data_IF_428678296105
#
_entry.id   IF_428678296105
#
_cell.length_a   1.000
_cell.length_b   1.000
_cell.length_c   1.000
_cell.angle_alpha   90.00
_cell.angle_beta   90.00
_cell.angle_gamma   90.00
#
_symmetry.space_group_name_H-M   'P 1'
#
loop_
_entity.id
_entity.type
_entity.pdbx_description
1 polymer ?
#
# COMPACT_ATOMS: atom_id res chain seq x y z
N UNK A 1 -0.38 -57.30 -5.83
CA UNK A 1 0.40 -58.56 -5.00
C UNK A 1 1.54 -57.83 -4.77
N UNK A 2 2.11 -57.10 -3.99
CA UNK A 2 3.28 -57.87 -3.36
C UNK A 2 4.75 -57.62 -3.87
N UNK A 3 6.35 -57.43 -3.35
CA UNK A 3 6.16 -57.03 -2.00
C UNK A 3 7.64 -56.26 -2.00
N UNK A 4 7.97 -54.95 -1.27
CA UNK A 4 8.72 -54.94 0.12
C UNK A 4 9.85 -55.72 0.58
N UNK A 5 10.77 -55.06 0.66
CA UNK A 5 11.90 -55.27 1.59
C UNK A 5 13.44 -55.03 0.78
N UNK A 6 14.40 -54.17 1.33
CA UNK A 6 14.80 -53.73 2.49
C UNK A 6 16.40 -54.26 2.21
N UNK A 7 17.15 -52.92 2.75
CA UNK A 7 18.03 -53.02 3.74
C UNK A 7 19.20 -53.13 3.33
N UNK A 8 20.50 -52.33 3.25
CA UNK A 8 21.56 -52.50 4.03
C UNK A 8 22.65 -51.50 4.06
N UNK A 9 23.05 -50.62 4.87
CA UNK A 9 23.93 -49.65 4.86
C UNK A 9 25.68 -50.65 4.81
N UNK A 10 26.08 -49.74 4.18
CA UNK A 10 27.96 -49.23 5.01
C UNK A 10 28.86 -48.63 3.87
N UNK A 11 29.41 -47.61 4.49
CA UNK A 11 30.23 -47.01 4.77
C UNK A 11 31.53 -46.39 3.99
N UNK A 12 31.87 -44.88 4.08
CA UNK A 12 33.28 -44.23 4.51
C UNK A 12 34.04 -44.37 3.04
N UNK A 13 34.05 -43.51 2.21
CA UNK A 13 35.57 -43.75 1.66
C UNK A 13 35.61 -41.78 1.89
N UNK A 14 36.05 -40.69 2.31
CA UNK A 14 36.50 -39.66 2.37
C UNK A 14 38.16 -39.32 1.17
N UNK A 15 36.92 -38.55 -0.03
CA UNK A 15 37.83 -38.18 -1.07
C UNK A 15 37.78 -36.77 -1.22
N UNK A 16 38.76 -36.19 -0.06
CA UNK A 16 39.16 -34.89 -0.07
C UNK A 16 39.65 -34.23 -1.42
N UNK A 17 38.61 -33.87 -2.34
CA UNK A 17 38.80 -33.52 -3.26
C UNK A 17 38.79 -31.62 -3.10
N UNK A 18 39.57 -31.34 -2.62
CA UNK A 18 39.77 -29.71 -2.82
C UNK A 18 39.88 -28.79 -4.17
N UNK A 19 38.29 -28.60 -4.91
CA UNK A 19 38.02 -28.04 -5.63
C UNK A 19 37.85 -26.52 -4.92
N UNK A 20 39.42 -25.62 -5.47
CA UNK A 20 39.58 -24.41 -5.11
C UNK A 20 37.86 -23.75 -6.05
N UNK A 21 36.63 -23.83 -5.63
CA UNK A 21 36.04 -23.26 -6.22
C UNK A 21 36.05 -21.70 -5.83
N UNK A 22 36.67 -20.43 -6.78
CA UNK A 22 36.54 -19.03 -6.34
C UNK A 22 35.23 -18.86 -5.77
N UNK A 23 35.52 -18.57 -4.08
CA UNK A 23 34.34 -17.52 -3.59
C UNK A 23 34.74 -16.32 -4.52
N UNK A 24 33.62 -16.21 -5.08
CA UNK A 24 33.52 -14.91 -6.19
C UNK A 24 32.86 -14.01 -4.68
N UNK A 25 33.40 -12.82 -5.68
CA UNK A 25 33.86 -11.22 -4.33
C UNK A 25 32.73 -10.58 -4.41
N UNK A 26 31.52 -11.28 -4.34
CA UNK A 26 30.16 -10.92 -4.38
C UNK A 26 29.93 -9.31 -3.22
N UNK A 27 30.48 -9.66 -2.14
CA UNK A 27 30.19 -8.72 -1.02
C UNK A 27 31.43 -7.83 -0.82
N UNK A 28 32.50 -7.62 -1.62
CA UNK A 28 33.75 -6.90 -1.24
C UNK A 28 33.58 -5.86 -1.61
N UNK A 29 32.89 -5.95 -3.03
CA UNK A 29 32.59 -4.87 -4.30
C UNK A 29 31.72 -3.73 -3.49
N UNK A 30 30.75 -4.21 -2.94
CA UNK A 30 29.62 -3.41 -2.22
C UNK A 30 30.10 -2.99 -1.09
N UNK A 31 30.55 -3.02 -0.03
CA UNK A 31 31.50 -3.01 1.19
C UNK A 31 31.94 -1.58 0.39
N UNK A 32 33.25 -1.70 -0.53
CA UNK A 32 33.87 -0.25 -0.89
C UNK A 32 33.29 0.53 -1.57
N UNK A 33 32.18 0.05 -2.22
CA UNK A 33 31.02 1.10 -2.97
C UNK A 33 30.21 1.51 -1.80
N UNK A 34 29.50 1.15 -1.27
CA UNK A 34 28.53 2.06 -0.40
C UNK A 34 28.36 1.92 1.04
N UNK A 35 29.79 1.04 1.29
CA UNK A 35 30.03 1.10 3.18
C UNK A 35 29.16 -0.53 3.23
N UNK A 36 28.70 -0.94 3.00
CA UNK A 36 27.51 -2.10 3.04
C UNK A 36 27.42 -3.32 2.19
N UNK A 37 27.21 -4.35 3.16
CA UNK A 37 26.56 -5.19 1.70
C UNK A 37 25.16 -6.08 2.12
N UNK A 38 24.57 -4.93 2.82
CA UNK A 38 22.83 -5.45 3.17
C UNK A 38 22.14 -3.74 3.42
N UNK A 39 20.79 -4.10 3.00
CA UNK A 39 19.61 -3.01 3.29
C UNK A 39 18.55 -3.55 4.28
N UNK A 40 18.15 -3.04 4.73
CA UNK A 40 16.78 -3.28 5.77
C UNK A 40 16.13 -2.54 5.02
N UNK A 41 14.95 -3.14 4.58
CA UNK A 41 13.40 -2.26 4.13
C UNK A 41 11.89 -2.54 4.71
N UNK A 42 11.78 -2.06 5.69
CA UNK A 42 10.78 -2.18 6.27
C UNK A 42 9.36 -1.51 5.44
N UNK A 43 8.37 -2.40 5.07
CA UNK A 43 7.37 -1.94 4.06
C UNK A 43 5.72 -2.72 4.63
N UNK A 44 4.79 -2.81 3.72
CA UNK A 44 3.41 -3.34 3.83
C UNK A 44 3.83 -4.71 2.97
N UNK A 45 3.03 -5.66 3.73
CA UNK A 45 3.09 -6.83 3.10
C UNK A 45 2.36 -7.32 1.43
N UNK A 46 2.53 -8.13 1.06
CA UNK A 46 2.66 -7.88 -0.72
C UNK A 46 2.10 -6.69 -1.14
N UNK A 47 3.72 -6.15 -1.21
CA UNK A 47 3.89 -4.68 -1.93
C UNK A 47 4.83 -4.59 -2.49
N UNK A 48 5.37 -5.82 -3.37
CA UNK A 48 6.29 -5.97 -4.02
C UNK A 48 6.97 -6.79 -4.83
N UNK A 49 7.25 -6.57 -6.14
CA UNK A 49 7.20 -7.53 -6.95
C UNK A 49 8.30 -8.81 -6.69
N UNK A 50 7.95 -10.36 -6.77
CA UNK A 50 9.05 -11.74 -6.39
C UNK A 50 10.13 -11.43 -6.51
N UNK A 51 11.01 -10.63 -7.87
CA UNK A 51 11.89 -10.60 -8.65
C UNK A 51 12.58 -9.36 -8.17
N UNK A 52 11.99 -8.25 -7.34
CA UNK A 52 12.75 -7.11 -7.49
C UNK A 52 13.93 -7.35 -6.57
N UNK A 53 13.59 -7.42 -5.58
CA UNK A 53 14.70 -8.40 -4.37
C UNK A 53 15.74 -8.81 -4.82
N UNK A 54 15.37 -9.84 -5.62
CA UNK A 54 16.59 -11.17 -6.04
C UNK A 54 17.30 -9.96 -7.53
N UNK A 55 16.44 -9.00 -8.12
CA UNK A 55 17.20 -8.57 -9.13
C UNK A 55 18.19 -7.48 -8.19
N UNK A 56 18.11 -6.59 -7.53
CA UNK A 56 18.57 -5.52 -6.80
C UNK A 56 19.66 -6.47 -6.35
N UNK A 57 19.73 -7.67 -5.34
CA UNK A 57 20.83 -8.56 -4.85
C UNK A 57 21.92 -8.72 -5.99
N UNK A 58 21.31 -9.67 -6.91
CA UNK A 58 22.06 -9.79 -7.83
C UNK A 58 22.85 -8.69 -8.65
N UNK A 59 22.22 -7.57 -9.37
CA UNK A 59 22.76 -6.61 -9.86
C UNK A 59 23.46 -5.97 -8.88
N UNK A 60 23.76 -5.75 -7.77
CA UNK A 60 24.56 -4.82 -6.60
C UNK A 60 25.30 -5.78 -5.68
N UNK A 61 24.98 -6.80 -5.97
CA UNK A 61 26.42 -8.17 -5.03
C UNK A 61 25.75 -7.88 -3.56
N UNK A 62 24.85 -7.08 -2.99
CA UNK A 62 23.85 -6.95 -1.39
C UNK A 62 22.88 -8.03 -1.68
N UNK A 63 22.60 -7.86 0.36
CA UNK A 63 21.81 -8.82 0.47
C UNK A 63 20.44 -7.56 1.16
N UNK A 64 19.52 -7.92 0.48
CA UNK A 64 17.98 -7.07 1.41
C UNK A 64 17.30 -7.79 2.22
N UNK A 65 17.46 -7.50 3.42
CA UNK A 65 16.51 -7.87 4.38
C UNK A 65 14.92 -6.87 4.62
N UNK A 66 14.01 -7.72 3.72
CA UNK A 66 13.17 -7.16 3.84
C UNK A 66 12.04 -7.71 5.70
N UNK A 67 11.71 -6.73 5.77
CA UNK A 67 10.67 -6.45 7.16
C UNK A 67 8.86 -5.92 6.92
N UNK A 68 8.20 -6.59 7.31
CA UNK A 68 6.63 -6.45 7.03
C UNK A 68 5.92 -5.87 7.86
N UNK A 69 5.24 -5.16 7.56
CA UNK A 69 4.28 -4.07 8.65
C UNK A 69 2.67 -4.13 7.88
N UNK A 70 2.02 -4.34 9.11
CA UNK A 70 0.32 -4.23 9.09
C UNK A 70 -0.48 -3.00 8.61
N UNK A 71 0.29 -1.82 9.58
CA UNK A 71 -0.29 -0.70 9.52
C UNK A 71 0.97 0.21 10.26
N UNK A 72 1.09 2.07 9.52
CA UNK A 72 1.99 2.43 10.12
C UNK A 72 2.19 2.69 10.87
N UNK A 73 1.10 2.84 12.40
CA UNK A 73 1.11 2.51 13.81
C UNK A 73 1.84 1.68 13.94
N UNK A 74 1.58 0.27 13.61
CA UNK A 74 2.79 -0.78 13.85
C UNK A 74 4.10 -0.23 13.61
N UNK A 75 4.41 0.04 12.38
CA UNK A 75 5.15 0.34 11.75
C UNK A 75 6.04 1.32 12.67
N UNK A 76 5.51 2.64 13.08
CA UNK A 76 5.77 3.65 13.62
C UNK A 76 6.67 2.89 15.09
N UNK A 77 5.64 2.37 16.24
CA UNK A 77 5.93 1.81 17.53
C UNK A 77 7.41 1.58 17.47
N UNK A 78 7.25 0.34 16.33
CA UNK A 78 9.09 -0.43 16.18
C UNK A 78 9.44 0.55 16.02
N UNK A 79 9.89 0.87 14.81
CA UNK A 79 11.29 2.03 14.81
C UNK A 79 11.07 3.36 15.73
N UNK A 80 10.13 3.50 16.73
CA UNK A 80 10.74 4.49 17.81
C UNK A 80 11.05 3.63 18.95
N UNK A 81 10.63 2.64 18.71
CA UNK A 81 11.63 1.53 19.69
C UNK A 81 13.05 1.42 19.63
N UNK A 82 13.50 1.85 18.70
CA UNK A 82 14.98 2.09 18.25
C UNK A 82 15.36 1.31 17.00
N UNK A 83 14.47 0.34 16.47
CA UNK A 83 15.13 -0.82 15.90
C UNK A 83 15.29 0.23 14.73
N UNK A 84 16.91 0.08 13.68
CA UNK A 84 17.08 0.16 12.83
C UNK A 84 16.44 -0.23 11.08
N UNK A 85 16.53 0.96 10.48
CA UNK A 85 16.29 0.60 9.27
C UNK A 85 16.70 1.06 8.01
N UNK A 86 17.02 0.87 6.88
CA UNK A 86 17.42 1.91 5.96
C UNK A 86 16.47 2.62 5.13
N UNK A 87 15.40 1.89 4.47
CA UNK A 87 14.21 2.76 4.20
C UNK A 87 12.92 2.03 4.87
N UNK A 88 11.98 3.20 4.80
CA UNK A 88 11.04 2.76 5.27
C UNK A 88 9.55 2.94 3.96
N UNK A 89 8.31 2.34 4.06
CA UNK A 89 7.67 2.84 3.14
C UNK A 89 6.70 2.97 3.62
N UNK A 90 6.14 4.56 4.50
CA UNK A 90 4.81 5.04 4.82
C UNK A 90 4.07 4.81 3.88
N UNK A 91 2.90 5.73 4.65
CA UNK A 91 1.71 6.32 3.88
C UNK A 91 1.94 7.85 3.98
N UNK A 92 1.64 9.08 3.68
CA UNK A 92 1.56 9.98 3.74
C UNK A 92 1.49 10.89 4.79
N UNK A 93 0.56 10.66 5.65
CA UNK A 93 0.28 11.20 6.83
C UNK A 93 1.40 10.94 7.98
N UNK A 94 2.22 9.66 8.29
CA UNK A 94 3.02 9.05 8.28
C UNK A 94 4.20 9.52 8.26
N UNK A 95 4.84 10.50 7.03
CA UNK A 95 5.84 11.13 6.46
C UNK A 95 5.83 12.00 6.96
N UNK A 96 4.69 12.62 7.06
CA UNK A 96 4.42 14.23 7.79
C UNK A 96 4.86 13.75 8.90
N UNK A 97 4.41 13.04 9.43
CA UNK A 97 4.83 13.24 11.55
C UNK A 97 6.38 12.98 11.66
N UNK A 98 6.65 11.87 10.75
CA UNK A 98 8.31 11.41 10.64
C UNK A 98 9.26 12.62 10.29
N UNK A 99 8.38 13.88 9.58
CA UNK A 99 9.05 14.73 9.35
C UNK A 99 9.17 15.88 10.31
N UNK A 100 8.40 15.99 10.76
CA UNK A 100 7.98 17.38 12.28
C UNK A 100 9.02 16.61 13.11
N UNK A 101 9.05 14.94 13.13
CA UNK A 101 9.60 14.36 14.70
C UNK A 101 10.96 14.60 14.03
N UNK A 102 11.57 14.91 13.25
CA UNK A 102 13.41 15.13 12.44
C UNK A 102 13.86 13.67 12.40
N UNK A 103 12.76 12.46 12.06
CA UNK A 103 13.23 11.00 12.24
C UNK A 103 13.46 10.71 10.96
N UNK A 104 13.76 11.66 9.83
CA UNK A 104 14.18 11.49 8.41
C UNK A 104 15.19 12.30 8.31
N UNK A 105 16.53 11.42 7.10
CA UNK A 105 17.04 12.15 6.60
C UNK A 105 16.74 12.60 5.33
N UNK A 106 17.40 14.00 4.95
CA UNK A 106 16.98 14.18 3.02
C UNK A 106 17.62 13.46 2.40
N UNK A 107 16.66 13.14 1.08
CA UNK A 107 17.22 12.67 0.11
C UNK A 107 17.87 13.19 -0.77
N UNK A 108 18.74 12.85 -0.98
CA UNK A 108 20.13 13.14 -2.30
C UNK A 108 19.46 12.77 -3.59
N UNK A 109 18.88 13.94 -3.86
CA UNK A 109 18.40 13.66 -5.41
C UNK A 109 19.25 13.67 -6.58
N UNK A 110 20.71 14.13 -6.13
CA UNK A 110 21.81 13.53 -6.99
C UNK A 110 22.19 11.74 -7.46
N UNK A 111 21.65 11.56 -5.96
CA UNK A 111 21.43 9.57 -6.36
C UNK A 111 20.49 8.94 -6.77
N UNK A 112 19.12 10.02 -7.26
CA UNK A 112 18.61 9.10 -7.52
C UNK A 112 18.35 9.31 -8.78
N UNK A 113 19.09 9.73 -10.08
CA UNK A 113 18.48 10.20 -11.60
C UNK A 113 17.45 9.63 -12.33
N UNK A 114 16.49 8.67 -11.49
CA UNK A 114 15.18 7.83 -12.19
C UNK A 114 14.27 8.77 -11.47
N UNK A 115 14.52 10.12 -10.78
CA UNK A 115 13.43 10.98 -10.17
C UNK A 115 13.01 11.48 -11.25
N UNK A 116 13.44 11.60 -12.48
CA UNK A 116 12.81 12.34 -13.66
C UNK A 116 12.00 11.21 -13.87
N UNK A 117 11.66 10.18 -14.06
CA UNK A 117 10.85 9.28 -14.44
C UNK A 117 9.09 9.35 -13.55
N UNK A 118 9.35 9.73 -12.35
CA UNK A 118 8.43 10.43 -11.85
C UNK A 118 6.99 11.45 -12.20
N UNK A 119 6.21 10.71 -12.10
CA UNK A 119 4.61 12.02 -12.90
C UNK A 119 4.08 12.84 -12.13
N UNK A 120 3.79 14.11 -12.69
CA UNK A 120 4.05 15.94 -11.86
C UNK A 120 2.41 15.07 -10.99
N UNK A 121 2.08 14.55 -11.02
CA UNK A 121 0.85 13.92 -9.73
C UNK A 121 1.41 13.70 -8.87
N UNK A 122 2.46 13.03 -8.63
CA UNK A 122 3.39 12.46 -7.55
C UNK A 122 4.03 13.32 -6.99
N UNK A 123 4.23 14.48 -7.24
CA UNK A 123 5.33 15.09 -6.99
C UNK A 123 4.52 16.22 -5.85
N UNK A 124 5.79 16.93 -5.00
CA UNK A 124 5.03 18.12 -4.72
C UNK A 124 4.03 17.89 -3.49
N UNK A 125 3.51 16.74 -2.87
CA UNK A 125 2.30 16.56 -2.34
C UNK A 125 2.37 17.41 -0.95
N UNK A 126 1.57 17.93 -0.26
CA UNK A 126 1.88 18.58 0.75
C UNK A 126 2.58 18.03 2.13
N UNK A 127 2.45 16.92 2.37
CA UNK A 127 3.26 16.16 3.43
C UNK A 127 4.69 16.27 2.86
N UNK A 128 5.00 16.40 1.86
CA UNK A 128 6.94 17.14 1.75
C UNK A 128 7.13 18.05 0.53
N UNK A 129 6.24 18.75 0.16
CA UNK A 129 5.76 19.76 -0.43
C UNK A 129 6.60 20.18 -1.71
N UNK A 130 8.20 19.48 -1.49
CA UNK A 130 9.64 19.84 -2.50
C UNK A 130 9.98 18.21 -2.84
N UNK A 131 9.69 17.31 -2.09
CA UNK A 131 10.34 15.59 -1.79
C UNK A 131 11.96 15.88 -1.35
N UNK A 132 11.89 16.64 -0.49
CA UNK A 132 12.81 16.58 0.31
C UNK A 132 13.28 15.60 1.29
N UNK A 133 12.68 14.70 1.93
CA UNK A 133 12.24 13.67 2.53
C UNK A 133 12.27 12.21 2.00
N UNK A 134 11.19 12.24 0.68
CA UNK A 134 10.29 10.80 0.52
C UNK A 134 10.11 11.45 -1.38
N UNK A 135 10.26 9.49 -1.38
CA UNK A 135 10.30 9.76 -2.97
C UNK A 135 9.30 8.48 -3.47
N UNK A 136 7.95 9.02 -3.54
CA UNK A 136 6.84 8.26 -4.22
C UNK A 136 7.18 6.59 -4.30
N UNK A 137 6.18 5.86 -4.32
CA UNK A 137 6.10 4.66 -4.45
C UNK A 137 5.25 3.90 -5.18
N UNK A 138 3.93 4.60 -4.80
CA UNK A 138 2.78 4.44 -4.71
C UNK A 138 1.49 4.99 -4.52
N UNK A 139 0.87 5.19 -5.33
CA UNK A 139 -0.39 6.18 -5.06
C UNK A 139 -2.03 5.63 -5.47
N UNK A 140 -3.06 5.86 -5.12
CA UNK A 140 -4.41 5.36 -5.12
C UNK A 140 -5.51 6.59 -4.67
N UNK A 141 -7.18 5.56 -4.32
CA UNK A 141 -7.45 5.95 -3.91
C UNK A 141 -8.39 5.08 -2.68
N UNK A 142 -9.58 5.45 -1.84
CA UNK A 142 -10.51 4.52 -1.83
C UNK A 142 -11.40 4.37 -2.29
N UNK A 143 -12.27 3.24 -2.63
CA UNK A 143 -14.03 3.31 -3.39
C UNK A 143 -14.53 2.27 -2.82
N UNK A 144 -15.73 1.85 -3.95
CA UNK A 144 -16.53 1.09 -3.69
C UNK A 144 -16.34 0.21 -4.91
N UNK A 145 -15.89 -1.21 -4.71
CA UNK A 145 -16.80 -2.29 -5.61
C UNK A 145 -17.94 -2.36 -5.40
N UNK A 146 -18.54 -3.18 -6.47
CA UNK A 146 -19.91 -3.35 -6.43
C UNK A 146 -20.09 -4.54 -7.72
N UNK A 147 -20.87 -5.66 -7.49
CA UNK A 147 -21.75 -6.18 -8.41
C UNK A 147 -22.38 -5.57 -9.06
N UNK A 148 -22.05 -5.59 -10.51
CA UNK A 148 -22.61 -4.87 -11.38
C UNK A 148 -24.49 -5.54 -11.38
N UNK A 149 -24.50 -6.82 -11.29
CA UNK A 149 -26.06 -7.50 -11.82
C UNK A 149 -26.66 -7.73 -10.29
N UNK A 150 -26.16 -6.72 -9.26
CA UNK A 150 -27.08 -6.71 -8.08
C UNK A 150 -27.37 -5.04 -7.70
N UNK A 151 -26.53 -4.42 -7.90
CA UNK A 151 -26.17 -3.07 -7.42
C UNK A 151 -25.82 -1.96 -8.88
N UNK A 152 -26.97 -1.18 -9.24
CA UNK A 152 -27.33 -0.09 -10.42
C UNK A 152 -26.39 0.51 -9.86
N UNK A 153 -25.56 0.95 -10.90
CA UNK A 153 -24.14 1.89 -11.14
C UNK A 153 -25.24 3.42 -10.42
N UNK A 154 -26.80 3.89 -11.13
CA UNK A 154 -27.41 4.93 -10.66
C UNK A 154 -27.90 4.93 -9.07
N UNK A 155 -27.58 3.79 -8.24
CA UNK A 155 -27.43 3.54 -7.00
C UNK A 155 -26.67 3.81 -5.96
N UNK A 156 -25.45 3.90 -6.52
CA UNK A 156 -24.16 4.33 -6.43
C UNK A 156 -23.80 6.12 -6.85
N UNK A 157 -24.57 6.65 -7.87
CA UNK A 157 -24.40 7.87 -8.33
C UNK A 157 -25.28 8.32 -7.41
N UNK A 158 -26.56 8.26 -6.73
CA UNK A 158 -27.62 8.99 -6.13
C UNK A 158 -26.91 8.77 -4.72
N UNK A 159 -26.51 7.27 -4.04
CA UNK A 159 -26.33 7.29 -2.45
C UNK A 159 -24.71 7.76 -2.21
N UNK A 160 -23.99 7.47 -3.01
CA UNK A 160 -23.01 7.82 -2.98
C UNK A 160 -22.53 6.80 -1.86
N UNK A 161 -21.79 7.65 -0.83
CA UNK A 161 -21.24 6.43 0.11
C UNK A 161 -22.23 6.54 1.22
N UNK A 162 -23.17 6.78 1.74
CA UNK A 162 -25.03 6.48 2.12
C UNK A 162 -25.34 4.92 1.10
N UNK A 163 -24.72 4.28 0.41
CA UNK A 163 -25.00 2.68 -0.60
C UNK A 163 -24.86 1.52 0.77
N UNK A 164 -24.09 2.22 1.88
CA UNK A 164 -23.40 1.41 2.95
C UNK A 164 -24.53 1.43 3.83
N UNK A 165 -25.65 2.27 4.14
CA UNK A 165 -26.39 2.52 5.03
C UNK A 165 -27.98 2.54 4.60
N UNK A 166 -27.86 1.78 3.37
CA UNK A 166 -29.20 1.37 2.52
C UNK A 166 -29.27 -0.61 3.21
N UNK A 167 -30.40 -0.88 4.18
CA UNK A 167 -31.36 -2.14 4.55
C UNK A 167 -31.58 -2.99 3.28
N UNK A 168 -30.81 -2.49 1.99
CA UNK A 168 -31.32 -3.61 0.99
C UNK A 168 -29.90 -4.28 1.17
N UNK A 169 -28.83 -3.81 1.47
CA UNK A 169 -27.38 -4.53 1.33
C UNK A 169 -27.27 -4.99 2.67
N UNK A 170 -28.01 -5.50 3.87
CA UNK A 170 -28.08 -5.59 4.89
C UNK A 170 -27.56 -7.31 4.62
N UNK A 171 -26.30 -7.33 5.48
CA UNK A 171 -25.39 -8.36 5.16
C UNK A 171 -24.76 -8.85 4.20
N UNK A 172 -24.85 -7.83 3.00
CA UNK A 172 -23.97 -8.01 1.90
C UNK A 172 -23.01 -7.09 1.09
N UNK A 173 -22.39 -6.53 2.53
CA UNK A 173 -21.07 -5.73 2.34
C UNK A 173 -20.06 -6.12 2.89
N UNK A 174 -18.91 -5.70 2.66
CA UNK A 174 -17.78 -5.59 3.33
C UNK A 174 -17.48 -3.90 3.16
N UNK A 175 -16.98 -4.09 4.39
CA UNK A 175 -16.40 -2.71 5.43
C UNK A 175 -14.43 -2.88 5.37
N UNK A 176 -13.81 -2.10 5.03
CA UNK A 176 -12.45 -2.05 5.16
C UNK A 176 -12.62 -1.52 6.86
N UNK A 177 -11.40 -2.59 7.78
CA UNK A 177 -11.21 -2.63 8.89
C UNK A 177 -10.08 -1.73 9.03
N UNK A 178 -10.19 -0.09 8.58
CA UNK A 178 -9.54 0.94 8.92
C UNK A 178 -10.11 2.26 9.51
N UNK A 179 -9.87 2.78 10.66
CA UNK A 179 -10.56 3.56 11.83
C UNK A 179 -10.38 4.95 10.74
N UNK A 180 -9.16 4.99 9.88
CA UNK A 180 -9.10 6.11 9.33
C UNK A 180 -10.33 6.05 7.78
N UNK A 181 -10.25 5.16 7.08
CA UNK A 181 -11.02 5.63 5.99
C UNK A 181 -12.22 5.51 6.35
N UNK A 182 -13.24 4.83 7.36
CA UNK A 182 -14.24 4.61 8.42
C UNK A 182 -15.12 6.16 8.45
N UNK A 183 -13.93 6.71 8.77
CA UNK A 183 -14.31 7.73 9.60
C UNK A 183 -14.09 8.77 8.00
N UNK A 184 -13.43 8.86 7.14
CA UNK A 184 -12.95 9.44 6.39
C UNK A 184 -14.62 9.20 5.40
N UNK A 185 -15.03 8.09 5.20
CA UNK A 185 -16.17 7.39 4.20
C UNK A 185 -17.61 8.50 5.16
N UNK A 186 -17.75 8.60 6.21
CA UNK A 186 -18.65 9.26 6.93
C UNK A 186 -18.30 10.52 6.68
N UNK A 187 -17.32 10.96 6.81
CA UNK A 187 -17.32 12.95 6.66
C UNK A 187 -17.33 13.16 5.80
N UNK A 188 -16.71 12.20 4.47
CA UNK A 188 -17.30 13.07 2.79
C UNK A 188 -18.61 12.80 2.81
N UNK A 189 -19.61 12.07 3.08
CA UNK A 189 -20.39 11.72 2.81
C UNK A 189 -21.89 12.72 3.54
N UNK A 190 -20.93 13.20 4.51
CA UNK A 190 -21.90 14.53 5.14
C UNK A 190 -20.60 15.62 4.98
N UNK A 191 -19.94 15.59 3.83
CA UNK A 191 -19.36 16.67 3.77
C UNK A 191 -18.71 17.81 4.28
N UNK A 192 -17.77 16.85 5.36
CA UNK A 192 -16.62 17.10 6.33
C UNK A 192 -15.60 17.04 5.47
N UNK A 193 -14.67 17.67 6.02
CA UNK A 193 -13.30 17.40 5.83
C UNK A 193 -12.59 15.86 5.87
N UNK A 194 -12.11 15.28 5.97
CA UNK A 194 -11.61 14.02 6.27
C UNK A 194 -10.54 14.01 7.24
N UNK A 195 -9.96 15.82 7.15
CA UNK A 195 -8.79 16.06 8.22
C UNK A 195 -9.73 16.64 9.04
N UNK A 196 -11.29 16.54 9.52
CA UNK A 196 -12.06 17.61 10.71
C UNK A 196 -11.35 16.94 12.08
N UNK A 197 -11.41 17.61 12.33
CA UNK A 197 -10.78 17.75 14.08
C UNK A 197 -12.01 18.31 15.36
N UNK A 198 -13.28 18.92 14.38
CA UNK A 198 -14.30 19.62 14.97
C UNK A 198 -14.91 18.20 15.92
N UNK A 199 -15.27 18.24 17.17
CA UNK A 199 -15.82 17.24 17.91
C UNK A 199 -17.29 17.22 18.06
N UNK A 200 -18.16 18.08 16.77
CA UNK A 200 -19.46 17.61 16.68
C UNK A 200 -19.34 17.17 15.05
N UNK A 201 -18.23 17.42 14.17
CA UNK A 201 -18.33 16.93 12.66
C UNK A 201 -18.15 15.41 12.98
N UNK A 202 -16.99 15.04 13.93
CA UNK A 202 -16.51 13.76 14.20
C UNK A 202 -17.68 13.04 15.15
N UNK A 203 -18.41 13.72 15.96
CA UNK A 203 -19.81 12.79 16.52
C UNK A 203 -20.53 12.71 15.86
N UNK A 204 -20.88 12.90 14.94
CA UNK A 204 -21.95 13.27 13.57
C UNK A 204 -21.50 12.05 12.70
N UNK A 205 -20.43 12.02 12.30
CA UNK A 205 -19.37 10.92 11.43
C UNK A 205 -19.66 9.50 12.30
N UNK A 206 -19.57 9.25 13.33
CA UNK A 206 -19.31 8.36 14.54
C UNK A 206 -21.06 8.09 14.46
N UNK A 207 -22.31 8.63 14.71
CA UNK A 207 -23.25 8.37 14.67
C UNK A 207 -23.60 7.68 13.24
N UNK A 208 -23.27 8.22 12.34
CA UNK A 208 -23.35 7.45 10.81
C UNK A 208 -22.46 6.12 10.92
N UNK A 209 -21.79 5.72 11.52
CA UNK A 209 -21.20 4.87 11.41
C UNK A 209 -21.75 3.94 12.07
N UNK A 210 -22.17 4.32 13.17
CA UNK A 210 -23.51 3.12 14.03
C UNK A 210 -24.26 3.01 13.29
N UNK A 211 -25.19 3.62 12.65
CA UNK A 211 -26.56 3.11 12.05
C UNK A 211 -25.79 2.99 10.58
N UNK A 212 -24.49 3.11 10.13
CA UNK A 212 -24.33 1.73 9.05
C UNK A 212 -23.91 0.44 9.64
N UNK A 213 -23.56 0.34 10.40
CA UNK A 213 -23.02 -0.92 11.44
C UNK A 213 -24.76 -1.50 11.83
N UNK A 214 -25.91 -0.61 12.51
CA UNK A 214 -26.85 -1.08 12.67
C UNK A 214 -27.70 -1.36 11.74
N UNK A 215 -27.43 -1.01 10.17
CA UNK A 215 -28.78 -1.09 9.38
C UNK A 215 -27.97 -2.39 7.90
N UNK A 216 -26.75 -2.13 7.89
CA UNK A 216 -26.35 -2.98 6.87
C UNK A 216 -25.68 -4.07 7.66
N UNK A 217 -25.06 -4.02 8.44
CA UNK A 217 -24.02 -4.88 9.37
C UNK A 217 -22.98 -5.66 8.77
N UNK A 218 -21.81 -4.88 7.97
CA UNK A 218 -20.94 -5.15 7.13
C UNK A 218 -20.31 -5.86 7.94
N UNK A 219 -19.53 -7.04 6.93
CA UNK A 219 -18.62 -7.35 7.81
C UNK A 219 -17.08 -6.55 7.62
N UNK A 220 -16.44 -6.33 8.89
CA UNK A 220 -15.13 -5.77 8.26
C UNK A 220 -13.80 -6.63 8.48
N UNK A 221 -13.36 -6.73 7.49
CA UNK A 221 -12.45 -7.11 6.70
C UNK A 221 -10.91 -6.19 6.05
N UNK A 222 -9.82 -6.80 6.15
CA UNK A 222 -8.67 -6.08 5.61
C UNK A 222 -8.18 -6.53 3.84
N UNK A 223 -7.42 -7.34 3.63
CA UNK A 223 -6.87 -8.23 2.30
C UNK A 223 -7.97 -9.54 1.85
N UNK A 224 -9.12 -9.99 3.39
CA UNK A 224 -9.80 -10.94 3.06
C UNK A 224 -10.90 -10.22 2.01
N UNK A 225 -11.02 -9.48 1.69
CA UNK A 225 -11.90 -8.78 0.80
C UNK A 225 -11.51 -9.00 -0.78
N UNK A 226 -10.36 -8.78 -1.04
CA UNK A 226 -10.38 -9.19 -2.36
C UNK A 226 -10.97 -10.84 -2.78
N UNK A 227 -10.19 -11.99 -2.00
CA UNK A 227 -10.90 -12.86 -2.59
C UNK A 227 -12.76 -13.05 -2.31
N UNK A 228 -13.08 -12.26 -1.57
CA UNK A 228 -14.41 -12.24 -0.85
C UNK A 228 -15.16 -11.59 -2.40
N UNK A 229 -14.84 -10.58 -2.74
CA UNK A 229 -15.69 -9.99 -3.88
C UNK A 229 -15.23 -10.51 -5.44
N UNK A 230 -14.02 -11.32 -5.65
CA UNK A 230 -13.47 -12.07 -6.69
C UNK A 230 -14.74 -13.56 -6.58
N UNK A 231 -14.75 -14.23 -5.60
CA UNK A 231 -15.63 -15.35 -5.61
C UNK A 231 -17.56 -14.54 -5.83
N UNK A 232 -17.74 -13.28 -5.51
CA UNK A 232 -19.07 -13.11 -5.82
C UNK A 232 -19.61 -13.04 -4.25
N UNK A 233 -19.37 -13.62 -3.50
CA UNK A 233 -19.56 -13.48 -1.64
C UNK A 233 -20.41 -12.51 -1.56
N UNK A 234 -19.88 -10.74 -2.02
CA UNK A 234 -21.10 -9.72 -1.04
C UNK A 234 -21.24 -9.05 -2.80
N UNK A 235 -22.22 -8.24 -2.08
CA UNK A 235 -22.88 -7.09 -3.20
C UNK A 235 -21.71 -6.04 -3.58
N UNK A 236 -21.37 -5.52 -1.85
CA UNK A 236 -20.34 -4.33 -2.10
C UNK A 236 -19.32 -4.35 -1.54
N UNK A 237 -18.39 -3.39 -1.15
CA UNK A 237 -17.00 -3.61 -0.91
C UNK A 237 -16.36 -2.31 -0.60
N UNK A 238 -16.26 -1.45 0.55
CA UNK A 238 -14.83 -0.74 0.67
C UNK A 238 -13.55 -1.22 0.26
N UNK A 239 -12.73 -0.70 -0.41
CA UNK A 239 -11.71 -1.20 -0.78
C UNK A 239 -10.77 0.03 -1.16
N UNK A 240 -9.09 -0.46 -1.33
CA UNK A 240 -8.61 0.35 -2.24
C UNK A 240 -8.12 0.37 -3.85
N UNK A 241 -7.89 1.39 -4.27
CA UNK A 241 -7.54 0.97 -5.75
C UNK A 241 -7.25 -0.53 -6.18
N UNK A 242 -5.64 -0.59 -5.60
CA UNK A 242 -5.23 -1.62 -6.46
C UNK A 242 -5.78 -2.81 -6.32
N UNK A 243 -6.15 -3.13 -5.14
CA UNK A 243 -7.29 -4.10 -4.42
C UNK A 243 -8.77 -4.09 -5.63
N UNK A 244 -8.60 -2.96 -5.83
CA UNK A 244 -10.32 -3.32 -7.24
C UNK A 244 -9.58 -3.33 -8.57
N UNK A 245 -8.51 -2.99 -8.61
CA UNK A 245 -7.48 -3.74 -9.94
C UNK A 245 -7.28 -5.15 -10.54
N UNK A 246 -7.66 -5.46 -9.48
CA UNK A 246 -7.14 -6.68 -9.04
C UNK A 246 -8.59 -7.64 -9.13
N UNK A 247 -9.34 -7.45 -8.10
CA UNK A 247 -10.63 -8.13 -8.11
C UNK A 247 -11.86 -7.68 -9.79
N UNK A 248 -11.40 -6.77 -10.22
CA UNK A 248 -12.23 -6.23 -11.52
C UNK A 248 -11.52 -7.34 -12.49
N UNK A 249 -9.97 -7.56 -12.66
CA UNK A 249 -9.16 -8.16 -13.33
C UNK A 249 -9.62 -9.93 -13.44
N UNK A 250 -9.95 -10.31 -12.18
CA UNK A 250 -10.60 -11.50 -11.66
C UNK A 250 -11.71 -11.63 -12.31
N UNK A 251 -13.00 -10.80 -11.69
CA UNK A 251 -14.07 -10.99 -11.69
C UNK A 251 -14.94 -9.40 -12.64
N UNK A 252 -15.23 -10.13 -14.01
CA UNK A 252 -16.10 -9.15 -15.15
C UNK A 252 -17.27 -8.48 -14.55
N UNK A 253 -17.69 -9.42 -13.41
CA UNK A 253 -18.95 -8.67 -12.95
C UNK A 253 -19.25 -7.87 -12.26
N UNK A 254 -17.60 -7.32 -11.90
CA UNK A 254 -17.57 -6.04 -10.60
C UNK A 254 -17.04 -5.51 -10.95
N UNK A 255 -17.25 -3.48 -10.84
CA UNK A 255 -17.60 -2.89 -10.88
C UNK A 255 -16.52 -1.51 -9.85
N UNK A 256 -16.03 -0.62 -10.08
CA UNK A 256 -15.09 0.32 -9.21
C UNK A 256 -16.39 1.76 -9.39
N UNK A 257 -16.21 2.33 -8.41
CA UNK A 257 -16.95 3.53 -8.25
C UNK A 257 -16.49 4.67 -7.21
N UNK A 258 -16.39 5.61 -7.56
CA UNK A 258 -15.69 6.57 -6.17
C UNK A 258 -16.89 7.82 -6.17
N UNK A 259 -17.35 7.92 -4.96
CA UNK A 259 -18.27 8.36 -4.56
C UNK A 259 -18.23 10.58 -5.23
N UNK A 260 -19.20 11.41 -6.01
CA UNK A 260 -18.91 12.32 -6.23
C UNK A 260 -18.80 13.09 -4.61
N UNK A 261 -18.99 12.80 -3.48
CA UNK A 261 -18.50 13.28 -1.89
C UNK A 261 -17.75 13.85 -1.41
N UNK A 262 -16.44 12.73 -2.57
CA UNK A 262 -14.75 12.63 -2.36
C UNK A 262 -14.42 11.69 -1.77
N UNK A 263 -13.39 11.30 -1.42
CA UNK A 263 -12.68 10.24 -0.92
C UNK A 263 -11.27 10.40 -0.34
N UNK A 264 -10.32 9.71 0.12
CA UNK A 264 -9.26 9.79 0.50
C UNK A 264 -8.35 9.63 -1.03
N UNK A 265 -7.67 10.42 -0.88
CA UNK A 265 -6.41 9.97 -2.20
C UNK A 265 -5.23 9.99 -1.34
N UNK A 266 -4.51 8.95 -1.28
CA UNK A 266 -3.14 8.49 -0.41
C UNK A 266 -1.49 8.27 -1.37
N UNK A 267 -1.01 8.65 -1.05
CA UNK A 267 0.77 8.08 -1.17
C UNK A 267 1.08 7.41 -0.34
N UNK A 268 1.50 6.41 -0.89
CA UNK A 268 3.22 6.06 -0.12
C UNK A 268 4.35 6.26 -0.86
N UNK A 269 5.45 6.37 -0.21
CA UNK A 269 6.77 6.59 -0.42
C UNK A 269 8.19 6.23 0.39
N UNK A 270 9.00 5.81 -0.42
CA UNK A 270 10.35 5.61 0.50
C UNK A 270 10.81 6.39 0.66
N UNK A 271 11.22 6.36 2.38
CA UNK A 271 11.86 7.75 3.12
C UNK A 271 13.21 6.87 3.46
N UNK A 272 14.01 7.61 3.96
CA UNK A 272 15.25 7.35 4.44
C UNK A 272 15.77 7.61 5.94
N UNK A 273 14.86 6.71 6.57
CA UNK A 273 15.25 7.54 8.11
C UNK A 273 16.80 8.27 8.59
N UNK A 274 16.45 8.82 9.82
CA UNK A 274 17.96 9.85 10.16
C UNK A 274 18.82 8.96 11.10
N UNK A 275 18.54 7.69 11.17
CA UNK A 275 19.75 6.52 12.07
C UNK A 275 19.75 5.59 10.88
N UNK A 276 19.56 5.87 9.59
CA UNK A 276 19.66 4.68 8.89
C UNK A 276 21.14 4.36 8.32
N UNK A 277 21.52 3.17 8.65
CA UNK A 277 23.18 2.83 9.00
C UNK A 277 23.98 2.98 7.15
N UNK A 278 22.69 2.30 6.03
CA UNK A 278 23.48 1.95 4.51
C UNK A 278 22.59 3.04 3.68
N UNK A 279 22.59 4.61 3.94
CA UNK A 279 21.87 5.41 3.22
C UNK A 279 22.40 5.60 1.55
N UNK A 280 23.77 5.84 1.23
CA UNK A 280 24.09 5.27 0.10
C UNK A 280 23.15 4.14 -0.96
N UNK A 281 23.43 3.24 0.15
CA UNK A 281 22.87 1.92 -0.72
C UNK A 281 21.11 1.88 -0.99
N UNK A 282 20.40 2.61 0.32
CA UNK A 282 18.93 3.12 0.25
C UNK A 282 19.07 3.80 -1.00
N UNK A 283 20.15 5.32 -1.40
CA UNK A 283 19.54 6.01 -2.50
C UNK A 283 19.71 4.76 -3.80
N UNK A 284 20.53 3.70 -3.76
CA UNK A 284 20.70 3.09 -5.27
C UNK A 284 19.46 2.15 -5.08
N UNK A 285 18.45 1.26 -3.86
CA UNK A 285 17.39 1.14 -4.21
C UNK A 285 16.47 1.70 -4.97
N UNK A 286 16.45 2.90 -3.81
CA UNK A 286 15.14 3.84 -4.81
C UNK A 286 15.48 4.25 -5.87
N UNK A 287 16.44 4.28 -6.34
CA UNK A 287 16.74 4.95 -7.79
C UNK A 287 16.50 3.12 -8.79
N UNK A 288 16.78 2.41 -7.95
CA UNK A 288 16.82 0.94 -8.77
C UNK A 288 14.87 0.68 -8.99
N UNK A 289 14.13 1.33 -8.09
CA UNK A 289 12.70 0.92 -8.34
C UNK A 289 12.29 1.64 -9.10
N UNK A 290 12.62 2.91 -9.51
CA UNK A 290 12.11 3.99 -9.97
C UNK A 290 12.91 3.79 -11.48
N UNK A 291 13.79 2.85 -11.95
CA UNK A 291 13.93 2.31 -13.29
C UNK A 291 12.40 1.90 -14.17
N UNK A 292 12.36 2.06 -15.06
CA UNK A 292 11.00 1.72 -16.23
C UNK A 292 10.86 0.09 -15.81
N UNK A 293 12.10 -0.65 -16.22
CA UNK A 293 11.71 -2.50 -16.34
C UNK A 293 11.25 -2.61 -14.94
N UNK A 294 11.46 -2.47 -13.68
CA UNK A 294 11.62 -2.41 -12.52
C UNK A 294 10.35 -2.15 -12.09
N UNK A 295 10.00 -0.79 -12.37
CA UNK A 295 8.61 -0.01 -12.21
C UNK A 295 7.14 -0.71 -12.59
N UNK A 296 7.73 -1.31 -14.11
CA UNK A 296 6.63 -2.24 -14.76
C UNK A 296 6.25 -3.52 -13.95
N UNK A 297 7.48 -3.94 -13.55
CA UNK A 297 7.20 -5.29 -12.72
C UNK A 297 6.73 -5.06 -11.55
N UNK A 298 7.07 -4.30 -11.63
CA UNK A 298 6.65 -3.91 -9.67
C UNK A 298 5.17 -3.52 -9.76
N UNK A 299 4.96 -2.26 -10.21
CA UNK A 299 3.64 -1.85 -11.06
C UNK A 299 2.44 -3.60 -11.10
N UNK A 300 2.53 -4.18 -12.57
CA UNK A 300 2.32 -5.47 -12.31
C UNK A 300 1.63 -6.41 -11.64
N UNK A 301 2.92 -6.57 -10.69
CA UNK A 301 2.75 -7.35 -9.84
C UNK A 301 1.68 -7.16 -8.44
N UNK A 302 1.86 -5.97 -8.42
CA UNK A 302 0.95 -4.94 -6.92
C UNK A 302 -0.77 -4.60 -7.44
N UNK A 303 -1.01 -4.11 -9.27
CA UNK A 303 -1.60 -3.41 -9.73
C UNK A 303 -2.12 -2.19 -8.76
N UNK A 304 -0.98 -1.47 -7.92
CA UNK A 304 -1.23 0.10 -7.45
C UNK A 304 -0.66 0.70 -8.60
N UNK A 305 -1.57 2.35 -8.57
CA UNK A 305 -0.81 3.28 -9.78
C UNK A 305 0.12 3.39 -9.95
N UNK A 306 1.42 3.47 -11.04
CA UNK A 306 2.93 3.28 -10.89
C UNK A 306 3.51 5.11 -10.45
N UNK A 307 4.23 5.45 -9.52
CA UNK A 307 4.75 6.66 -9.73
C UNK A 307 5.85 7.02 -10.71
N UNK A 308 5.96 5.91 -11.67
CA UNK A 308 6.44 6.73 -12.75
C UNK A 308 5.93 6.44 -13.93
N UNK A 309 5.55 7.85 -14.65
CA UNK A 309 4.83 8.14 -15.57
C UNK A 309 4.85 7.65 -16.79
N UNK A 310 6.01 6.76 -17.26
CA UNK A 310 6.33 6.34 -18.37
C UNK A 310 5.30 5.07 -18.15
N UNK A 311 5.55 4.23 -17.29
CA UNK A 311 5.02 3.06 -16.94
C UNK A 311 3.44 3.37 -16.09
N UNK A 312 3.24 4.20 -15.99
CA UNK A 312 1.50 4.82 -15.76
C UNK A 312 0.95 5.13 -17.14
N UNK A 313 1.78 5.91 -17.91
CA UNK A 313 0.70 6.10 -19.31
C UNK A 313 1.11 4.06 -20.49
N UNK A 314 2.16 3.47 -20.10
CA UNK A 314 2.06 2.68 -20.96
C UNK A 314 1.26 1.82 -20.07
N UNK A 315 0.94 1.55 -19.23
CA UNK A 315 -0.28 0.43 -18.43
C UNK A 315 -1.98 0.86 -18.92
N UNK A 316 -2.04 2.37 -18.92
CA UNK A 316 -3.33 3.05 -19.38
C UNK A 316 -3.60 2.97 -20.80
N UNK A 317 -2.55 2.66 -21.62
CA UNK A 317 -2.13 2.74 -22.96
C UNK A 317 -2.97 1.56 -23.72
N UNK A 318 -3.75 1.79 -25.18
CA UNK A 318 -4.37 0.97 -25.68
C UNK A 318 -3.53 -0.33 -25.79
N UNK A 319 -4.15 -1.43 -25.62
CA UNK A 319 -3.45 -2.79 -24.99
C UNK A 319 -2.74 -2.69 -24.31
N UNK A 320 -2.32 -2.06 -23.15
CA UNK A 320 -1.85 -1.93 -21.87
C UNK A 320 -2.47 -2.73 -20.73
N UNK A 321 -1.83 -3.01 -19.79
CA UNK A 321 -2.33 -4.19 -18.86
C UNK A 321 -4.07 -3.57 -18.47
N UNK A 322 -3.47 -2.52 -17.81
CA UNK A 322 -4.90 -2.04 -17.12
C UNK A 322 -5.97 -1.00 -18.05
N UNK A 323 -6.04 -1.50 -19.22
CA UNK A 323 -6.42 -0.35 -20.05
C UNK A 323 -7.99 -0.89 -19.65
N UNK A 324 -8.71 0.53 -20.04
CA UNK A 324 -10.15 0.46 -19.38
C UNK A 324 -10.55 -0.10 -17.66
N UNK A 325 -9.47 0.15 -16.91
CA UNK A 325 -9.70 -0.65 -15.50
C UNK A 325 -9.93 1.06 -15.00
N UNK A 326 -11.12 1.26 -14.30
CA UNK A 326 -11.44 2.31 -13.70
C UNK A 326 -11.40 2.69 -12.57
N UNK A 327 -10.14 1.35 -11.78
CA UNK A 327 -9.79 1.81 -10.48
C UNK A 327 -7.95 2.05 -10.83
N UNK A 328 -7.59 1.73 -11.81
CA UNK A 328 -6.12 1.87 -11.83
C UNK A 328 -5.63 3.19 -11.70
N UNK A 329 -6.00 4.06 -12.57
CA UNK A 329 -5.69 6.07 -12.87
C UNK A 329 -6.65 6.64 -11.25
N UNK A 330 -5.95 6.55 -10.34
CA UNK A 330 -6.61 7.97 -8.75
C UNK A 330 -7.16 9.17 -9.97
N UNK A 331 -8.60 9.72 -9.69
CA UNK A 331 -8.88 10.46 -10.43
C UNK A 331 -8.35 12.00 -9.91
N UNK A 332 -7.91 12.86 -10.89
CA UNK A 332 -8.16 14.33 -10.20
C UNK A 332 -9.18 15.08 -9.60
N UNK A 333 -9.76 15.22 -8.65
CA UNK A 333 -10.86 15.78 -7.92
C UNK A 333 -10.83 16.27 -6.48
N UNK A 334 -11.69 17.84 -6.93
CA UNK A 334 -11.01 18.51 -6.02
C UNK A 334 -11.84 18.37 -4.51
N UNK A 335 -12.49 17.43 -4.38
CA UNK A 335 -12.99 16.81 -2.67
C UNK A 335 -12.60 15.68 -2.39
N UNK A 336 -11.60 15.16 -3.47
CA UNK A 336 -10.50 13.90 -2.65
C UNK A 336 -9.19 14.74 -1.32
N UNK A 337 -9.09 14.13 -0.72
CA UNK A 337 -7.99 14.93 -0.06
C UNK A 337 -6.94 13.48 0.90
N UNK A 338 -5.75 14.09 1.02
CA UNK A 338 -5.15 13.25 1.89
C UNK A 338 -5.26 13.78 3.12
N UNK A 339 -4.44 12.16 3.95
CA UNK A 339 -4.44 12.54 4.64
C UNK A 339 -3.20 13.38 5.65
N UNK A 340 -3.61 14.26 7.03
CA UNK A 340 -2.78 14.82 7.76
C UNK A 340 -2.59 14.33 9.11
N UNK A 341 -1.10 14.54 9.88
CA UNK A 341 -0.78 14.30 11.17
C UNK A 341 -1.47 14.80 11.67
N UNK A 342 -2.63 14.48 12.87
CA UNK A 342 -2.96 14.95 13.68
C UNK A 342 -3.12 13.90 14.72
N UNK A 343 -2.36 13.65 16.09
CA UNK A 343 -2.06 12.93 17.08
C UNK A 343 -3.68 13.14 17.72
N UNK A 344 -4.30 13.80 18.26
CA UNK A 344 -5.48 13.64 18.87
C UNK A 344 -6.40 13.58 18.18
N UNK A 345 -6.48 13.86 16.92
CA UNK A 345 -7.74 13.00 15.60
C UNK A 345 -7.38 11.48 15.89
N UNK A 346 -6.43 10.88 15.09
CA UNK A 346 -5.86 9.75 15.59
C UNK A 346 -6.51 8.99 16.38
N UNK A 347 -5.86 9.44 18.01
CA UNK A 347 -6.85 8.88 19.19
C UNK A 347 -7.97 8.63 19.28
N UNK A 348 -8.14 9.90 19.01
CA UNK A 348 -10.09 9.94 19.03
C UNK A 348 -11.16 9.30 18.10
N UNK A 349 -10.37 8.92 16.66
CA UNK A 349 -10.97 7.85 15.78
C UNK A 349 -10.50 6.63 16.23
N UNK A 350 -9.14 6.68 16.69
CA UNK A 350 -8.90 4.55 17.13
C UNK A 350 -10.13 4.16 18.15
N UNK A 351 -10.83 5.51 19.13
CA UNK A 351 -11.03 4.72 20.90
C UNK A 351 -12.80 4.94 20.22
N UNK A 352 -13.53 5.66 19.03
CA UNK A 352 -14.32 5.31 18.40
C UNK A 352 -14.92 4.24 17.68
N UNK A 353 -14.02 3.82 16.76
CA UNK A 353 -13.90 3.19 15.68
C UNK A 353 -13.95 1.50 16.47
N UNK A 354 -13.31 0.90 17.76
CA UNK A 354 -13.57 -0.14 18.73
C UNK A 354 -14.53 -0.03 19.26
N UNK A 355 -15.65 1.21 19.55
CA UNK A 355 -17.22 1.18 19.38
C UNK A 355 -17.65 0.56 18.35
N UNK A 356 -17.51 1.15 17.24
CA UNK A 356 -18.14 1.11 15.96
C UNK A 356 -18.47 -0.35 15.53
N UNK A 357 -17.23 -1.27 15.19
CA UNK A 357 -16.73 -2.76 15.49
C UNK A 357 -17.32 -3.76 16.12
N UNK A 358 -17.38 -2.68 17.52
CA UNK A 358 -18.09 -3.82 18.33
C UNK A 358 -19.90 -3.56 18.88
N UNK A 359 -20.17 -2.64 18.29
CA UNK A 359 -21.64 -2.40 18.12
C UNK A 359 -22.61 -3.61 17.52
N UNK A 360 -23.17 -3.90 17.79
CA UNK A 360 -24.79 -4.81 17.75
C UNK A 360 -26.23 -4.57 17.01
#
# INVERSE_FOLDING_TARGET
MKNFKRIAAAALIIVMCISAAGCSKKGGDAKEKYGSDFLKVFMPGEYIADNLIPDFEKKFGVTVIPELFDSNEMMYTKFSAGESYDILIPSDYMIERLIKEEQLQKIDKNLIPNMKNLAPEVLNAAYDSDNSYSVPYFWGTVGIVYNKNNVPISELESKGWDIFRDSKYAGKAYFYDSERDGFMIAAKQLGYSANSSDEAEINAEYEWLLDMKKTTNPVFVTDQVIDGMINGTKDLAVVYSGDAVTILSENEDMGYYTPASGTNRWYDAMVIPANAENPKLAHEFINFVLSDDISRDNTEAVCYASPNGNILDEMTAEGGEFEGNEAYYPRDYELDEIYHDDEKLRKTLSGLWIKVTAAQ
#
